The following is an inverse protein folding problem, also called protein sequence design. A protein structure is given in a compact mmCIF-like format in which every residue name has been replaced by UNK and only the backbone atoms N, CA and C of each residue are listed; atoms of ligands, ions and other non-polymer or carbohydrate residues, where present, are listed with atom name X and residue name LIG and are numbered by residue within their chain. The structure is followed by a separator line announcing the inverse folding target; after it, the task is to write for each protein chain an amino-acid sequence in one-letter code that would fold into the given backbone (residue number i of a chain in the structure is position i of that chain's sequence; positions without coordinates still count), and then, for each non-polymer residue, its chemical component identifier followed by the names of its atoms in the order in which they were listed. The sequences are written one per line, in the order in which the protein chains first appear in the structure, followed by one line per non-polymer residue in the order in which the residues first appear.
data_IF_058151302138
#
_entry.id   IF_058151302138
#
_cell.length_a   1.000
_cell.length_b   1.000
_cell.length_c   1.000
_cell.angle_alpha   90.00
_cell.angle_beta   90.00
_cell.angle_gamma   90.00
#
_symmetry.space_group_name_H-M   'P 1'
#
loop_
_entity.id
_entity.type
_entity.pdbx_description
1 polymer ?
#
# COMPACT_ATOMS: atom_id res chain seq x y z
N UNK A 1 -5.41 -27.57 5.25
CA UNK A 1 -5.75 -26.21 5.91
C UNK A 1 -5.94 -25.07 5.32
N UNK A 2 -6.32 -24.75 4.16
CA UNK A 2 -6.78 -23.93 2.98
C UNK A 2 -8.40 -24.36 3.56
N UNK A 3 -8.91 -25.44 3.77
CA UNK A 3 -10.16 -25.64 3.46
C UNK A 3 -11.01 -25.49 4.88
N UNK A 4 -9.95 -25.43 5.92
CA UNK A 4 -10.26 -25.87 7.36
C UNK A 4 -10.23 -23.62 7.35
N UNK A 5 -9.61 -23.11 6.79
CA UNK A 5 -9.43 -21.40 6.68
C UNK A 5 -10.89 -21.74 6.10
N UNK A 6 -11.05 -21.91 4.96
CA UNK A 6 -12.59 -21.82 4.36
C UNK A 6 -14.41 -22.28 5.33
N UNK A 7 -13.62 -23.17 6.10
CA UNK A 7 -14.95 -24.01 6.58
C UNK A 7 -15.41 -22.28 7.74
N UNK A 8 -14.20 -21.62 8.77
CA UNK A 8 -14.21 -20.71 9.43
C UNK A 8 -14.94 -19.23 8.66
N UNK A 9 -14.91 -19.24 7.45
CA UNK A 9 -15.81 -18.29 6.62
C UNK A 9 -17.28 -18.41 7.01
N UNK A 10 -17.55 -19.67 7.21
CA UNK A 10 -19.14 -19.47 7.35
C UNK A 10 -19.91 -18.81 8.29
N UNK A 11 -19.29 -18.21 9.22
CA UNK A 11 -20.18 -17.39 9.57
C UNK A 11 -19.77 -15.89 10.09
N UNK A 12 -18.87 -15.53 8.59
CA UNK A 12 -18.27 -13.98 8.72
C UNK A 12 -19.90 -13.31 8.05
N UNK A 13 -20.15 -12.09 8.41
CA UNK A 13 -20.90 -11.24 7.92
C UNK A 13 -19.96 -10.82 6.36
N UNK A 14 -20.83 -11.10 5.24
CA UNK A 14 -19.92 -10.59 4.41
C UNK A 14 -19.60 -9.05 3.99
N UNK A 15 -20.27 -8.43 4.95
CA UNK A 15 -19.63 -6.97 5.11
C UNK A 15 -18.22 -6.84 5.50
N UNK A 16 -17.45 -8.09 6.61
CA UNK A 16 -16.39 -7.74 6.86
C UNK A 16 -15.56 -8.38 6.15
N UNK A 17 -15.82 -9.21 5.40
CA UNK A 17 -15.16 -9.81 3.49
C UNK A 17 -15.10 -8.57 2.90
N UNK A 18 -15.75 -7.34 2.40
CA UNK A 18 -15.48 -6.46 2.08
C UNK A 18 -14.50 -5.11 2.30
N UNK A 19 -14.64 -5.12 3.74
CA UNK A 19 -13.93 -4.10 4.76
C UNK A 19 -12.54 -4.72 4.86
N UNK A 20 -11.82 -6.00 5.06
CA UNK A 20 -10.64 -6.72 4.73
C UNK A 20 -10.27 -6.60 3.01
N UNK A 21 -11.16 -7.29 2.45
CA UNK A 21 -10.49 -6.94 0.97
C UNK A 21 -10.15 -5.60 0.40
N UNK A 22 -10.84 -4.70 1.22
CA UNK A 22 -10.17 -3.39 0.70
C UNK A 22 -9.15 -2.73 1.28
N UNK A 23 -8.90 -3.15 2.79
CA UNK A 23 -7.76 -2.81 3.72
C UNK A 23 -6.65 -3.56 3.23
N UNK A 24 -6.46 -4.91 3.02
CA UNK A 24 -5.59 -6.05 2.24
C UNK A 24 -5.35 -5.64 0.58
N UNK A 25 -6.10 -5.21 0.09
CA UNK A 25 -5.76 -4.29 -0.87
C UNK A 25 -5.13 -3.16 -1.49
N UNK A 26 -5.42 -2.18 -0.13
CA UNK A 26 -5.30 -1.02 0.05
C UNK A 26 -3.48 -1.24 0.84
N UNK A 27 -3.24 -1.96 1.36
CA UNK A 27 -1.85 -2.04 2.41
C UNK A 27 -1.01 -2.65 0.72
N UNK A 28 -1.36 -3.16 -0.15
CA UNK A 28 -1.08 -3.96 -1.37
C UNK A 28 0.05 -3.35 -2.26
N UNK A 29 -1.43 -2.66 -2.37
CA UNK A 29 -1.18 -0.71 -3.78
C UNK A 29 -0.14 -0.33 -2.71
N UNK A 30 -0.22 0.22 -0.91
CA UNK A 30 0.61 1.46 -0.64
C UNK A 30 1.94 0.66 -0.61
N UNK A 31 2.36 -0.75 -0.50
CA UNK A 31 3.61 -1.59 -0.04
C UNK A 31 4.54 -1.36 -1.37
N UNK A 32 3.74 -1.49 -2.68
CA UNK A 32 4.59 -1.68 -4.06
C UNK A 32 4.57 0.26 -4.09
N UNK A 33 3.83 0.84 -4.28
CA UNK A 33 4.05 2.43 -4.31
C UNK A 33 5.75 2.78 -3.22
N UNK A 34 5.73 2.22 -2.29
CA UNK A 34 6.44 2.36 -1.24
C UNK A 34 7.99 1.92 -1.60
N UNK A 35 7.97 0.76 -2.32
CA UNK A 35 9.00 0.00 -3.19
C UNK A 35 9.38 0.99 -3.93
N UNK A 36 8.70 1.56 -5.19
CA UNK A 36 9.14 2.10 -6.24
C UNK A 36 10.08 3.50 -5.61
N UNK A 37 9.16 4.02 -4.62
CA UNK A 37 9.62 5.30 -4.29
C UNK A 37 11.34 5.15 -3.28
N UNK A 38 11.86 4.06 -3.43
CA UNK A 38 12.67 3.67 -2.30
C UNK A 38 13.74 3.33 -3.70
N UNK A 39 13.56 2.71 -4.48
CA UNK A 39 14.09 2.35 -5.82
C UNK A 39 14.64 3.73 -6.90
N UNK A 40 13.42 4.19 -6.77
CA UNK A 40 13.68 5.88 -7.15
C UNK A 40 14.44 6.63 -7.01
N UNK A 41 14.79 6.74 -5.37
CA UNK A 41 15.58 7.31 -4.33
C UNK A 41 16.77 6.72 -4.65
N UNK A 42 16.75 5.54 -5.01
CA UNK A 42 18.25 5.16 -4.89
C UNK A 42 18.96 5.07 -6.72
N UNK A 43 18.25 5.19 -7.44
CA UNK A 43 18.72 5.37 -8.94
C UNK A 43 19.32 7.38 -9.15
N UNK A 44 18.19 8.06 -8.55
CA UNK A 44 18.18 9.38 -8.14
C UNK A 44 19.82 9.96 -7.43
N UNK A 45 19.99 9.38 -6.63
CA UNK A 45 21.44 9.15 -5.60
C UNK A 45 22.46 8.50 -6.62
N UNK A 46 22.71 7.60 -7.38
CA UNK A 46 23.68 7.25 -8.07
C UNK A 46 23.29 8.55 -9.96
N UNK A 47 22.59 8.67 -10.25
CA UNK A 47 22.80 9.16 -11.24
C UNK A 47 22.78 10.79 -10.90
N UNK A 48 22.93 11.53 -9.92
CA UNK A 48 23.52 12.29 -9.26
C UNK A 48 24.72 12.56 -8.92
N UNK A 49 25.32 11.27 -8.15
CA UNK A 49 26.89 11.14 -8.08
C UNK A 49 27.71 10.90 -9.26
N UNK A 50 26.84 10.34 -10.11
CA UNK A 50 27.32 9.94 -11.83
C UNK A 50 27.48 11.24 -11.81
N UNK A 51 26.68 12.23 -12.35
CA UNK A 51 26.87 13.53 -13.12
C UNK A 51 27.80 14.46 -12.23
N UNK A 52 27.93 14.05 -10.92
CA UNK A 52 29.47 14.78 -10.03
C UNK A 52 30.64 14.80 -11.21
N UNK A 53 30.67 13.15 -11.55
CA UNK A 53 31.97 13.19 -12.06
C UNK A 53 32.48 14.26 -13.15
N UNK A 54 31.50 14.15 -14.17
CA UNK A 54 31.65 15.54 -15.02
C UNK A 54 32.20 16.89 -14.58
N UNK A 55 31.28 17.24 -13.55
CA UNK A 55 31.69 18.56 -13.09
C UNK A 55 33.31 18.22 -12.76
N UNK A 56 33.37 17.54 -11.63
CA UNK A 56 34.75 17.08 -11.23
C UNK A 56 36.25 16.84 -12.34
N UNK A 57 35.70 16.50 -13.34
CA UNK A 57 37.01 16.27 -14.51
C UNK A 57 37.11 17.72 -15.07
N UNK A 58 36.13 18.39 -15.82
CA UNK A 58 36.39 19.93 -15.66
C UNK A 58 36.73 20.94 -14.88
N UNK A 59 36.62 20.24 -13.34
CA UNK A 59 37.10 21.18 -12.21
C UNK A 59 38.41 20.93 -12.51
N UNK A 60 39.19 19.68 -12.48
CA UNK A 60 40.42 19.23 -12.40
C UNK A 60 41.40 20.64 -14.10
N UNK A 61 40.71 20.44 -14.73
CA UNK A 61 41.25 20.74 -15.79
C UNK A 61 41.49 22.57 -15.70
N UNK A 62 40.21 23.08 -15.17
CA UNK A 62 40.24 24.34 -14.27
C UNK A 62 41.20 24.84 -13.57
N UNK A 63 41.63 23.56 -12.35
CA UNK A 63 42.50 24.33 -11.41
C UNK A 63 43.80 24.22 -11.90
N UNK A 64 44.25 23.39 -12.83
CA UNK A 64 45.50 23.37 -13.65
C UNK A 64 45.92 24.21 -14.80
N UNK A 65 44.68 24.88 -14.85
CA UNK A 65 44.85 26.51 -15.77
C UNK A 65 45.32 27.02 -14.64
N UNK A 66 44.18 27.42 -12.95
CA UNK A 66 44.86 28.09 -12.80
C UNK A 66 46.39 27.84 -11.88
N UNK A 67 47.00 27.21 -11.74
CA UNK A 67 47.81 26.72 -11.27
C UNK A 67 49.05 26.87 -12.11
N UNK A 68 48.72 26.79 -13.42
CA UNK A 68 49.98 27.54 -14.59
C UNK A 68 49.99 29.42 -14.68
N UNK A 69 48.63 29.59 -14.55
CA UNK A 69 48.58 31.07 -14.56
C UNK A 69 48.01 31.97 -13.69
N UNK A 70 48.21 31.35 -12.15
CA UNK A 70 47.78 31.69 -10.86
C UNK A 70 48.13 31.27 -9.84
N UNK A 71 47.72 31.88 -8.41
CA UNK A 71 48.36 31.25 -7.61
C UNK A 71 47.62 29.78 -7.37
N UNK A 72 48.32 28.49 -7.08
CA UNK A 72 47.43 27.48 -7.08
C UNK A 72 46.91 27.02 -5.71
N UNK A 73 45.64 26.32 -5.39
CA UNK A 73 45.40 26.07 -4.57
C UNK A 73 45.50 24.51 -4.44
N UNK A 74 46.75 23.72 -4.48
CA UNK A 74 47.14 22.20 -4.17
C UNK A 74 45.64 21.31 -3.06
N UNK A 75 45.55 21.62 -2.32
CA UNK A 75 44.63 21.23 -1.18
C UNK A 75 43.32 20.83 -1.91
N UNK A 76 43.05 21.94 -2.44
CA UNK A 76 41.51 21.75 -3.11
C UNK A 76 41.10 20.92 -4.46
N UNK A 77 42.42 20.95 -5.02
CA UNK A 77 42.97 19.91 -6.19
C UNK A 77 43.01 19.00 -5.75
N UNK A 78 43.74 18.59 -4.47
CA UNK A 78 43.95 17.07 -4.55
C UNK A 78 42.56 16.30 -3.93
N UNK A 79 41.51 17.45 -2.99
CA UNK A 79 40.23 16.85 -2.49
C UNK A 79 39.70 16.40 -4.07
N UNK A 80 39.54 16.76 -5.23
CA UNK A 80 38.94 17.15 -5.99
C UNK A 80 38.99 15.87 -6.88
N UNK A 81 40.45 15.48 -7.27
CA UNK A 81 41.00 14.23 -7.73
C UNK A 81 40.57 13.26 -6.91
N UNK A 82 40.75 13.04 -5.50
CA UNK A 82 40.73 12.17 -4.77
C UNK A 82 39.29 11.82 -4.60
N UNK A 83 38.28 13.07 -5.11
CA UNK A 83 36.40 12.55 -5.08
C UNK A 83 36.57 12.10 -6.63
N UNK A 84 36.95 12.36 -7.36
CA UNK A 84 37.01 11.74 -8.75
C UNK A 84 37.14 10.29 -8.71
N UNK A 85 38.86 9.98 -8.31
CA UNK A 85 38.85 8.60 -8.08
C UNK A 85 37.59 7.82 -6.81
N UNK A 86 37.93 8.13 -5.63
CA UNK A 86 37.14 7.68 -5.09
C UNK A 86 35.44 7.15 -5.31
N UNK A 87 35.33 8.07 -6.14
CA UNK A 87 33.63 8.06 -6.66
C UNK A 87 33.42 7.18 -7.68
N UNK A 88 34.32 7.08 -8.68
CA UNK A 88 34.64 5.99 -9.69
C UNK A 88 34.23 4.88 -9.31
N UNK A 89 35.16 4.57 -8.19
CA UNK A 89 35.29 3.49 -7.49
C UNK A 89 33.55 2.85 -7.14
N UNK A 90 33.65 3.64 -6.44
CA UNK A 90 32.10 3.66 -5.85
C UNK A 90 30.84 3.55 -6.26
N UNK A 91 30.79 4.02 -7.66
CA UNK A 91 29.73 4.44 -8.50
C UNK A 91 30.04 2.38 -9.50
N UNK A 92 31.14 2.07 -9.53
CA UNK A 92 30.91 0.66 -9.91
C UNK A 92 30.89 -0.73 -8.93
N UNK A 93 31.89 -0.52 -7.98
CA UNK A 93 31.88 -1.65 -6.71
C UNK A 93 30.88 -1.36 -5.52
N UNK A 94 30.36 -0.32 -5.64
CA UNK A 94 29.20 -0.26 -4.44
C UNK A 94 29.85 0.74 -3.26
N UNK A 95 29.16 1.51 -2.39
CA UNK A 95 29.30 1.80 -1.46
C UNK A 95 28.49 1.77 -0.16
N UNK A 96 28.20 1.32 0.52
CA UNK A 96 27.46 1.69 1.59
C UNK A 96 26.92 2.79 2.65
N UNK A 97 27.83 3.81 2.91
CA UNK A 97 28.18 4.54 3.31
C UNK A 97 27.92 6.16 2.54
N UNK A 98 27.85 5.60 1.02
CA UNK A 98 27.57 6.76 0.02
C UNK A 98 25.67 5.82 -0.52
N UNK A 99 25.15 5.57 0.57
CA UNK A 99 24.11 4.40 -0.45
C UNK A 99 24.31 3.63 -1.77
N UNK A 100 25.21 3.18 -2.54
CA UNK A 100 25.33 2.99 -3.42
C UNK A 100 25.48 1.29 -3.31
N UNK A 101 24.42 0.41 -4.36
CA UNK A 101 25.01 -0.51 -4.65
C UNK A 101 25.98 -0.82 -5.47
N UNK A 102 26.65 -2.25 -5.35
CA UNK A 102 27.43 -2.66 -6.59
C UNK A 102 26.60 -2.37 -7.88
N UNK A 103 27.60 -1.90 -9.33
CA UNK A 103 27.31 -2.13 -10.54
C UNK A 103 27.03 -3.39 -11.06
N UNK A 104 25.69 -3.79 -11.45
CA UNK A 104 25.14 -5.10 -12.02
C UNK A 104 24.71 -4.98 -13.88
N UNK A 105 24.80 -3.98 -14.57
CA UNK A 105 24.52 -3.45 -15.58
C UNK A 105 25.81 -3.70 -16.61
N UNK A 106 25.94 -4.83 -17.09
CA UNK A 106 27.49 -5.22 -18.45
C UNK A 106 27.55 -4.11 -19.05
N UNK A 107 26.32 -3.31 -19.64
CA UNK A 107 26.43 -2.39 -20.72
C UNK A 107 27.19 -1.03 -20.35
N UNK A 108 26.60 -0.98 -19.30
CA UNK A 108 27.20 0.35 -18.24
C UNK A 108 28.98 0.11 -18.13
N UNK A 109 28.76 -1.23 -17.18
CA UNK A 109 30.20 -1.34 -17.12
C UNK A 109 31.47 -1.49 -18.30
N UNK A 110 31.05 -1.66 -19.43
CA UNK A 110 31.65 -1.47 -20.42
C UNK A 110 31.82 -0.18 -20.66
N UNK A 111 31.37 0.60 -20.73
CA UNK A 111 32.00 2.35 -19.91
C UNK A 111 32.90 2.61 -19.57
N UNK A 112 32.42 1.89 -18.28
CA UNK A 112 33.51 2.47 -17.39
C UNK A 112 35.14 1.83 -17.83
N UNK A 113 34.70 1.12 -18.15
CA UNK A 113 36.55 -0.24 -18.75
C UNK A 113 36.47 1.10 -20.16
N UNK A 114 35.98 1.91 -20.76
CA UNK A 114 37.09 2.57 -21.95
C UNK A 114 36.67 4.04 -21.19
N UNK A 115 36.09 4.16 -20.04
CA UNK A 115 36.64 5.86 -19.28
C UNK A 115 38.07 6.07 -18.64
N UNK A 116 38.29 4.20 -18.32
CA UNK A 116 39.21 3.94 -17.16
C UNK A 116 41.07 4.43 -17.62
N UNK A 117 41.11 4.16 -18.96
CA UNK A 117 42.52 4.79 -19.48
C UNK A 117 42.71 6.48 -19.43
N UNK A 118 41.35 7.38 -19.56
CA UNK A 118 41.21 8.23 -19.20
C UNK A 118 41.55 8.66 -18.12
N UNK A 119 40.74 8.39 -17.27
CA UNK A 119 41.08 8.50 -15.65
C UNK A 119 42.19 8.58 -15.05
N UNK A 120 43.21 7.50 -15.17
CA UNK A 120 44.47 7.23 -15.04
C UNK A 120 45.34 8.24 -15.56
N UNK A 121 45.08 8.57 -16.97
CA UNK A 121 46.11 9.92 -17.49
C UNK A 121 45.69 10.94 -16.35
N UNK A 122 44.79 11.05 -15.77
CA UNK A 122 44.22 12.46 -15.21
C UNK A 122 44.51 12.26 -13.92
N UNK A 123 44.63 11.14 -13.12
CA UNK A 123 45.04 11.39 -12.24
C UNK A 123 46.70 10.60 -11.71
N UNK A 124 47.32 9.98 -13.22
CA UNK A 124 48.80 9.62 -12.94
C UNK A 124 49.52 11.21 -13.49
N UNK A 125 49.34 12.11 -14.32
CA UNK A 125 49.63 13.11 -14.34
C UNK A 125 49.28 14.32 -13.23
N UNK A 126 48.44 14.21 -12.46
CA UNK A 126 49.04 14.97 -11.49
C UNK A 126 48.87 14.29 -10.03
N UNK A 127 49.86 13.03 -10.01
CA UNK A 127 50.28 12.80 -9.02
C UNK A 127 50.90 13.36 -7.93
N UNK A 128 52.07 13.62 -8.74
CA UNK A 128 52.92 14.66 -7.98
C UNK A 128 52.82 16.26 -8.88
N UNK A 129 52.57 17.43 -7.90
CA UNK A 129 52.15 18.36 -7.85
C UNK A 129 53.55 19.58 -7.83
N UNK A 130 54.44 18.88 -7.47
CA UNK A 130 55.76 19.78 -7.74
C UNK A 130 56.04 19.46 -9.41
N UNK A 131 55.59 18.37 -10.49
CA UNK A 131 55.95 18.61 -11.69
C UNK A 131 55.14 19.03 -12.60
N UNK A 132 53.40 19.92 -11.86
CA UNK A 132 52.90 20.39 -12.10
C UNK A 132 52.89 21.11 -13.83
N UNK A 133 54.28 22.17 -13.80
CA UNK A 133 54.95 22.59 -14.74
C UNK A 133 55.30 21.55 -16.21
N UNK A 134 55.05 20.55 -15.79
CA UNK A 134 55.52 19.68 -17.09
C UNK A 134 54.65 19.02 -17.76
N UNK A 135 53.17 18.97 -16.67
CA UNK A 135 52.23 19.01 -17.45
C UNK A 135 51.83 19.52 -18.53
N UNK A 136 51.55 18.87 -20.06
CA UNK A 136 50.47 19.25 -20.84
C UNK A 136 49.69 19.53 -20.68
N UNK A 137 49.13 20.91 -20.79
CA UNK A 137 47.36 20.99 -20.73
C UNK A 137 46.57 20.41 -21.76
N UNK A 138 47.23 20.48 -22.54
CA UNK A 138 46.30 20.06 -23.93
C UNK A 138 46.14 19.03 -23.90
N UNK A 139 47.04 17.76 -23.96
CA UNK A 139 46.41 16.03 -23.25
C UNK A 139 45.95 16.23 -22.22
N UNK A 140 46.15 16.79 -20.90
CA UNK A 140 44.68 17.01 -19.94
C UNK A 140 43.90 17.20 -20.23
N UNK A 141 43.68 18.18 -20.85
CA UNK A 141 42.18 18.67 -21.86
C UNK A 141 41.92 17.29 -22.42
N UNK A 142 42.38 17.21 -23.09
CA UNK A 142 41.62 16.26 -24.30
C UNK A 142 41.25 14.72 -23.69
N UNK A 143 41.76 14.53 -22.73
CA UNK A 143 41.76 13.50 -21.83
C UNK A 143 40.26 13.37 -21.07
N UNK A 144 40.31 14.44 -20.48
CA UNK A 144 39.37 15.11 -19.45
C UNK A 144 38.32 15.15 -20.07
N UNK A 145 38.11 15.67 -21.68
CA UNK A 145 37.38 15.72 -22.45
C UNK A 145 36.37 14.11 -22.96
N UNK A 146 37.24 13.66 -23.33
CA UNK A 146 37.34 12.28 -23.44
C UNK A 146 36.24 11.68 -22.61
N UNK A 147 37.22 11.75 -20.83
CA UNK A 147 36.10 11.45 -19.85
C UNK A 147 35.34 11.84 -19.51
N UNK A 148 34.87 12.77 -20.26
CA UNK A 148 33.45 14.02 -19.77
C UNK A 148 32.88 12.83 -20.55
N UNK A 149 33.25 12.66 -22.42
CA UNK A 149 31.71 12.26 -22.91
C UNK A 149 31.37 10.78 -22.71
N UNK A 150 32.09 9.97 -22.34
CA UNK A 150 31.90 9.06 -21.74
C UNK A 150 31.08 8.75 -20.53
N UNK A 151 31.50 9.79 -19.85
CA UNK A 151 30.99 10.07 -18.11
C UNK A 151 29.44 10.50 -18.60
N UNK A 152 28.95 11.27 -19.54
CA UNK A 152 27.96 11.38 -20.26
C UNK A 152 27.08 10.50 -20.56
N UNK A 153 27.42 9.56 -21.31
CA UNK A 153 26.73 8.32 -21.74
C UNK A 153 26.85 7.54 -21.13
N UNK A 154 27.57 7.03 -19.66
CA UNK A 154 27.58 6.95 -18.33
C UNK A 154 25.64 7.11 -17.85
N UNK A 155 25.87 8.09 -17.16
CA UNK A 155 24.94 9.19 -17.12
C UNK A 155 23.62 8.74 -17.33
N UNK A 156 23.57 9.26 -19.05
CA UNK A 156 22.72 8.70 -19.81
C UNK A 156 21.95 7.41 -19.69
N UNK A 157 23.12 6.42 -19.37
CA UNK A 157 22.22 5.28 -19.11
C UNK A 157 21.87 4.71 -17.91
N UNK A 158 22.32 5.48 -16.89
CA UNK A 158 21.71 5.75 -15.68
C UNK A 158 20.12 5.61 -15.33
N UNK A 159 19.83 6.88 -15.86
CA UNK A 159 18.61 7.88 -16.21
C UNK A 159 17.66 6.58 -17.09
N UNK A 160 18.10 6.35 -18.06
CA UNK A 160 17.55 5.50 -19.32
C UNK A 160 16.76 3.97 -18.24
N UNK A 161 18.20 3.87 -17.34
CA UNK A 161 17.61 2.13 -16.94
C UNK A 161 16.57 2.62 -15.43
N UNK A 162 16.56 4.02 -15.06
CA UNK A 162 15.84 4.36 -13.95
C UNK A 162 14.55 4.65 -14.81
N UNK A 163 14.34 5.46 -15.77
CA UNK A 163 13.12 5.43 -16.09
C UNK A 163 12.35 4.35 -17.18
N UNK A 164 12.56 3.50 -17.83
CA UNK A 164 12.29 2.15 -18.13
C UNK A 164 11.90 1.02 -16.42
N UNK A 165 12.79 0.91 -14.82
CA UNK A 165 11.96 0.60 -14.84
C UNK A 165 10.73 1.71 -13.35
N UNK A 166 11.15 2.89 -14.21
CA UNK A 166 9.45 3.05 -13.46
C UNK A 166 8.12 3.54 -14.25
N UNK A 167 8.25 2.98 -15.71
CA UNK A 167 7.51 2.79 -16.39
C UNK A 167 6.41 1.47 -16.11
N UNK A 168 7.72 0.74 -16.58
CA UNK A 168 7.12 -0.99 -15.59
C UNK A 168 6.60 -0.96 -14.90
N UNK A 169 6.85 -0.45 -13.14
CA UNK A 169 5.72 -0.21 -12.21
C UNK A 169 4.62 0.95 -12.10
N UNK A 170 4.66 1.74 -13.45
CA UNK A 170 3.27 2.52 -13.31
C UNK A 170 2.58 1.42 -13.96
N UNK A 171 2.79 0.40 -14.88
CA UNK A 171 1.57 -0.21 -15.67
C UNK A 171 1.54 -1.49 -14.20
N UNK A 172 2.22 -2.07 -13.38
CA UNK A 172 2.20 -2.98 -12.85
C UNK A 172 0.59 -2.55 -11.53
N UNK A 173 1.08 -1.30 -11.59
CA UNK A 173 0.36 0.08 -10.56
C UNK A 173 -1.07 0.49 -10.80
N UNK A 174 -1.20 0.45 -12.52
CA UNK A 174 -2.39 0.45 -12.89
C UNK A 174 -3.10 -0.45 -13.25
N UNK A 175 -2.67 -1.41 -13.60
CA UNK A 175 -3.34 -3.03 -13.78
C UNK A 175 -3.78 -3.25 -12.38
N UNK A 176 -3.11 -3.53 -11.03
CA UNK A 176 -3.65 -3.51 -9.68
C UNK A 176 -4.65 -3.15 -9.38
N UNK A 177 -4.59 -1.89 -9.66
CA UNK A 177 -5.93 -0.81 -9.69
C UNK A 177 -6.79 -1.07 -10.32
N UNK A 178 -7.34 -1.42 -11.30
CA UNK A 178 -8.24 -1.84 -12.36
C UNK A 178 -8.40 -3.38 -11.59
N UNK A 179 -7.80 -4.52 -10.91
CA UNK A 179 -7.79 -5.64 -10.94
C UNK A 179 -8.86 -5.49 -9.85
N UNK A 180 -8.25 -4.35 -8.30
CA UNK A 180 -8.84 -4.48 -7.32
C UNK A 180 -10.46 -3.55 -7.28
N UNK A 181 -10.58 -2.86 -8.27
CA UNK A 181 -11.69 -2.53 -8.73
C UNK A 181 -12.66 -3.07 -9.44
N UNK A 182 -12.72 -4.42 -9.76
CA UNK A 182 -13.03 -5.26 -10.56
C UNK A 182 -13.38 -6.59 -9.52
N UNK A 183 -12.38 -6.59 -8.20
CA UNK A 183 -12.75 -7.60 -7.24
C UNK A 183 -13.89 -6.75 -6.77
N UNK A 184 -13.83 -5.12 -5.81
CA UNK A 184 -14.95 -5.23 -5.31
C UNK A 184 -16.23 -4.76 -5.81
N UNK A 185 -15.91 -4.38 -7.41
CA UNK A 185 -17.31 -4.68 -8.17
C UNK A 185 -18.31 -6.28 -7.87
N UNK A 186 -17.39 -6.94 -7.85
CA UNK A 186 -17.66 -8.81 -7.90
C UNK A 186 -18.26 -8.76 -6.65
N UNK A 187 -17.28 -8.63 -5.62
CA UNK A 187 -17.61 -8.57 -4.13
C UNK A 187 -19.10 -7.72 -4.18
N UNK A 188 -19.53 -6.47 -4.25
CA UNK A 188 -20.64 -6.19 -4.21
C UNK A 188 -21.91 -6.73 -4.70
N UNK A 189 -21.87 -7.07 -5.76
CA UNK A 189 -22.78 -7.68 -7.10
C UNK A 189 -23.06 -9.45 -6.18
N UNK A 190 -22.23 -10.03 -5.86
CA UNK A 190 -21.95 -11.69 -5.15
C UNK A 190 -22.10 -11.75 -3.54
N UNK A 191 -21.70 -10.97 -3.36
CA UNK A 191 -21.86 -10.70 -1.73
C UNK A 191 -22.33 -9.76 -1.22
N UNK A 192 -22.40 -8.89 -1.23
CA UNK A 192 -23.12 -7.56 -0.49
C UNK A 192 -24.67 -8.01 -1.00
N UNK A 193 -24.57 -7.48 -1.78
CA UNK A 193 -26.10 -7.61 -2.63
C UNK A 193 -27.05 -8.64 -2.07
N UNK A 194 -26.51 -10.06 -2.37
CA UNK A 194 -27.40 -11.21 -1.53
C UNK A 194 -27.60 -11.05 0.19
N UNK A 195 -26.76 -10.47 0.60
CA UNK A 195 -26.48 -10.77 2.16
C UNK A 195 -27.55 -9.47 2.52
N UNK A 196 -27.48 -8.05 1.26
CA UNK A 196 -28.68 -7.43 2.42
C UNK A 196 -30.04 -7.76 1.99
N UNK A 197 -30.23 -8.87 1.12
CA UNK A 197 -31.35 -9.21 0.29
C UNK A 197 -31.82 -10.60 1.48
N UNK A 198 -30.59 -11.43 1.99
CA UNK A 198 -31.00 -12.03 3.33
C UNK A 198 -31.24 -11.34 4.67
N UNK A 199 -30.64 -10.95 4.99
CA UNK A 199 -30.92 -10.02 6.43
C UNK A 199 -32.35 -9.42 5.93
N UNK A 200 -32.72 -8.77 4.99
CA UNK A 200 -34.08 -8.30 4.90
C UNK A 200 -35.24 -9.11 4.82
N UNK A 201 -35.26 -9.53 4.21
CA UNK A 201 -35.99 -10.83 3.99
C UNK A 201 -36.20 -11.57 5.75
N UNK A 202 -35.20 -11.94 6.40
CA UNK A 202 -35.19 -12.22 7.95
C UNK A 202 -35.56 -11.18 9.12
N UNK A 203 -35.32 -10.13 8.86
CA UNK A 203 -35.73 -9.09 9.32
C UNK A 203 -37.74 -8.74 9.10
N UNK A 204 -38.40 -8.95 8.12
CA UNK A 204 -39.55 -9.23 7.46
C UNK A 204 -40.10 -9.98 8.42
N UNK A 205 -39.19 -11.53 8.29
CA UNK A 205 -40.12 -12.49 9.16
C UNK A 205 -40.08 -12.37 10.25
N UNK A 206 -39.14 -11.81 10.88
CA UNK A 206 -39.40 -11.43 12.35
C UNK A 206 -40.18 -10.56 12.83
N UNK A 207 -40.28 -9.33 11.91
CA UNK A 207 -41.31 -8.45 12.24
C UNK A 207 -42.68 -8.93 11.64
N UNK A 208 -42.91 -10.01 11.33
CA UNK A 208 -44.23 -10.52 10.89
C UNK A 208 -45.01 -11.38 12.07
N UNK A 209 -43.50 -12.21 12.39
CA UNK A 209 -43.95 -13.20 13.60
C UNK A 209 -44.01 -12.28 15.19
N UNK A 210 -42.90 -11.09 15.31
CA UNK A 210 -43.72 -9.99 16.31
C UNK A 210 -44.62 -9.42 15.88
N UNK A 211 -45.55 -9.06 14.93
CA UNK A 211 -46.93 -8.27 14.60
C UNK A 211 -47.64 -9.32 14.80
N UNK A 212 -47.88 -10.67 14.92
CA UNK A 212 -48.80 -11.84 15.52
C UNK A 212 -48.58 -12.12 16.79
N UNK A 213 -47.76 -12.16 17.38
CA UNK A 213 -47.81 -12.43 18.67
C UNK A 213 -48.17 -11.21 19.33
N UNK A 214 -47.71 -10.02 18.85
CA UNK A 214 -48.68 -8.79 19.47
C UNK A 214 -50.08 -8.46 19.34
N UNK A 215 -50.54 -8.68 18.04
CA UNK A 215 -52.29 -9.39 18.05
C UNK A 215 -52.76 -10.45 19.01
N UNK A 216 -51.91 -11.12 18.89
CA UNK A 216 -52.89 -12.49 19.95
C UNK A 216 -52.53 -11.68 20.97
N UNK A 217 -52.07 -11.67 21.78
CA UNK A 217 -51.66 -10.99 22.74
C UNK A 217 -52.86 -9.98 23.25
N UNK A 218 -52.71 -9.37 22.22
CA UNK A 218 -53.86 -7.94 22.47
C UNK A 218 -55.23 -8.19 22.58
N UNK A 219 -55.59 -9.47 21.74
CA UNK A 219 -57.06 -10.03 21.72
C UNK A 219 -57.21 -10.74 22.46
N UNK A 220 -56.30 -11.44 23.60
CA UNK A 220 -56.85 -12.29 24.49
C UNK A 220 -56.69 -11.63 25.49
N UNK A 221 -56.17 -9.86 25.66
CA UNK A 221 -56.17 -9.13 26.52
C UNK A 221 -57.42 -8.74 26.81
N UNK A 222 -58.29 -8.15 25.50
CA UNK A 222 -59.59 -7.78 24.75
C UNK A 222 -61.07 -8.59 25.39
N UNK A 223 -60.42 -9.91 25.43
CA UNK A 223 -61.47 -10.67 25.71
C UNK A 223 -61.54 -10.55 27.33
N UNK A 224 -60.32 -10.91 28.18
CA UNK A 224 -60.43 -10.87 29.47
C UNK A 224 -60.40 -9.63 29.88
N UNK A 225 -60.67 -8.24 29.42
CA UNK A 225 -61.59 -7.53 29.62
C UNK A 225 -62.65 -6.72 29.60
N UNK A 226 -62.88 -7.97 28.28
CA UNK A 226 -64.73 -8.13 28.43
C UNK A 226 -65.57 -8.90 29.21
N UNK A 227 -64.66 -9.94 29.55
CA UNK A 227 -65.74 -11.20 30.33
C UNK A 227 -65.07 -10.48 31.94
N UNK A 228 -64.09 -9.49 32.09
CA UNK A 228 -64.41 -9.01 33.95
C UNK A 228 -65.34 -8.00 33.65
N UNK A 229 -65.73 -7.13 32.45
CA UNK A 229 -66.42 -6.22 32.87
C UNK A 229 -67.75 -7.21 33.11
N UNK A 230 -68.61 -8.10 31.99
CA UNK A 230 -69.49 -8.72 32.40
C UNK A 230 -70.09 -9.28 33.49
N UNK A 231 -68.56 -10.15 34.19
CA UNK A 231 -68.63 -10.60 35.10
C UNK A 231 -68.81 -9.17 36.61
N UNK A 232 -68.71 -8.26 36.25
CA UNK A 232 -69.01 -6.94 37.47
C UNK A 232 -70.59 -6.86 36.77
N UNK A 233 -71.54 -7.08 36.31
CA UNK A 233 -72.60 -7.41 35.67
C UNK A 233 -73.92 -8.04 36.29
N UNK A 234 -73.32 -9.13 36.01
CA UNK A 234 -73.94 -10.50 36.01
C UNK A 234 -74.59 -11.23 36.84
N UNK A 235 -75.84 -11.47 37.37
CA UNK A 235 -76.60 -11.76 38.20
C UNK A 235 -76.58 -13.22 38.77
N UNK A 236 -76.56 -13.74 37.82
CA UNK A 236 -76.58 -15.37 37.54
C UNK A 236 -75.56 -16.37 37.95
N UNK A 237 -75.73 -16.94 39.19
CA UNK A 237 -74.04 -17.66 39.31
C UNK A 237 -73.45 -18.61 38.49
N UNK A 238 -74.15 -19.40 38.50
CA UNK A 238 -74.26 -20.59 37.26
C UNK A 238 -73.54 -20.15 35.76
N UNK A 239 -74.03 -18.67 35.13
CA UNK A 239 -73.32 -18.10 34.11
C UNK A 239 -72.13 -17.29 34.87
N UNK A 240 -71.79 -16.62 36.12
CA UNK A 240 -70.94 -16.54 37.00
C UNK A 240 -69.62 -17.47 36.37
N UNK A 241 -69.79 -18.63 37.16
CA UNK A 241 -68.91 -20.06 37.02
C UNK A 241 -68.27 -20.20 35.53
N UNK A 242 -69.44 -19.86 34.28
CA UNK A 242 -69.13 -20.48 32.93
C UNK A 242 -68.23 -18.89 32.56
N UNK A 243 -68.38 -17.71 33.37
CA UNK A 243 -67.50 -16.76 32.87
C UNK A 243 -66.39 -16.33 33.44
N UNK A 244 -65.97 -17.43 34.53
CA UNK A 244 -64.70 -18.06 35.64
C UNK A 244 -64.21 -18.42 34.30
N UNK A 245 -64.79 -19.50 34.18
CA UNK A 245 -64.06 -20.84 33.19
C UNK A 245 -63.29 -19.79 32.11
N UNK A 246 -63.90 -18.93 31.44
CA UNK A 246 -63.70 -18.56 29.96
C UNK A 246 -62.59 -17.94 30.26
N UNK A 247 -62.34 -16.63 31.05
CA UNK A 247 -61.33 -16.51 31.76
C UNK A 247 -60.20 -16.95 32.51
N UNK A 248 -59.81 -18.03 33.18
CA UNK A 248 -59.40 -18.78 33.02
C UNK A 248 -58.69 -19.01 31.89
N UNK A 249 -59.87 -19.63 30.92
CA UNK A 249 -58.70 -20.62 29.52
C UNK A 249 -58.03 -18.90 28.39
N UNK A 250 -59.02 -17.72 28.81
CA UNK A 250 -57.96 -16.84 28.06
C UNK A 250 -56.77 -16.43 28.83
N UNK A 251 -56.51 -16.58 29.75
CA UNK A 251 -55.29 -16.11 31.08
C UNK A 251 -54.32 -16.95 30.09
N UNK A 252 -54.59 -18.68 30.25
CA UNK A 252 -54.00 -19.43 30.05
C UNK A 252 -53.22 -19.14 28.63
N UNK A 253 -54.24 -19.14 27.81
CA UNK A 253 -53.70 -18.70 26.39
C UNK A 253 -52.92 -17.68 26.42
N UNK A 254 -53.11 -16.19 27.07
CA UNK A 254 -52.36 -15.11 27.35
C UNK A 254 -50.83 -15.80 27.78
N UNK A 255 -50.72 -16.37 28.80
CA UNK A 255 -49.83 -17.08 29.20
C UNK A 255 -48.90 -17.55 27.82
N UNK A 256 -48.96 -18.82 27.67
CA UNK A 256 -48.41 -19.20 26.30
C UNK A 256 -48.08 -18.36 25.28
N UNK A 257 -49.16 -17.28 24.80
CA UNK A 257 -48.52 -16.12 23.77
C UNK A 257 -47.34 -15.48 24.20
N UNK A 258 -47.59 -15.16 25.34
CA UNK A 258 -46.26 -14.47 26.29
C UNK A 258 -44.96 -14.69 26.56
N UNK A 259 -45.26 -16.24 26.98
CA UNK A 259 -44.27 -17.22 27.02
C UNK A 259 -42.90 -17.61 25.64
N UNK A 260 -44.42 -17.31 24.60
CA UNK A 260 -43.70 -18.13 23.34
C UNK A 260 -43.18 -16.69 22.75
N UNK A 261 -43.61 -15.24 22.97
CA UNK A 261 -42.40 -13.81 23.09
C UNK A 261 -41.31 -13.82 23.35
N UNK A 262 -41.33 -14.48 25.08
CA UNK A 262 -40.04 -14.41 25.81
C UNK A 262 -39.12 -15.51 24.69
N UNK A 263 -39.43 -16.79 25.01
CA UNK A 263 -38.52 -17.59 23.92
C UNK A 263 -38.31 -17.17 22.49
N UNK A 264 -38.81 -16.16 21.99
CA UNK A 264 -38.27 -16.03 20.63
C UNK A 264 -37.38 -14.49 20.64
N UNK A 265 -37.07 -14.24 21.56
CA UNK A 265 -36.24 -13.20 21.75
C UNK A 265 -35.11 -13.58 22.64
N UNK A 266 -35.13 -15.16 23.47
CA UNK A 266 -33.92 -15.51 24.05
C UNK A 266 -33.03 -16.58 22.92
N UNK A 267 -34.21 -16.92 21.61
CA UNK A 267 -33.56 -17.36 20.42
C UNK A 267 -32.34 -16.06 19.67
N UNK A 268 -32.51 -14.97 19.91
CA UNK A 268 -31.53 -13.76 19.10
C UNK A 268 -30.66 -13.56 19.93
N UNK A 269 -29.69 -13.87 20.60
CA UNK A 269 -28.82 -14.14 21.69
C UNK A 269 -27.76 -15.15 20.97
#
# INVERSE_FOLDING_TARGET
MLEAFLKKIKGFNNYYLLVITVIVLTIAIQSIIQFSLAQQRHDALRINIAGRQRMFSQMIVKYIYQCRYSTCDYGKMRLVLNKLASTNDALQEGNEVMGLEPLDDEIIQRNFIKLQPHLNYILSSLDNFNTLDKVSIENLTTEADEYLLIMDVIVNQFQKASEENIKALMIIELELAVFSLVILILEIFFFINPSIKKITSQNKKLKEISWHQTHAFNSHMANIKNFHRVLGIEKNVEHKEEMITFLMEELNELEQVSNNMVKSLEKEQ
#
